data_IF_147680857114
#
_entry.id   IF_147680857114
#
_cell.length_a   1.000
_cell.length_b   1.000
_cell.length_c   1.000
_cell.angle_alpha   90.00
_cell.angle_beta   90.00
_cell.angle_gamma   90.00
#
_symmetry.space_group_name_H-M   'P 1'
#
loop_
_entity.id
_entity.type
_entity.pdbx_description
1 polymer ?
#
# COMPACT_ATOMS: atom_id res chain seq x y z
N UNK A 1 19.48 60.20 23.88
CA UNK A 1 17.34 59.48 23.80
C UNK A 1 16.94 60.14 22.27
N UNK A 2 18.04 60.21 21.76
CA UNK A 2 17.78 59.11 20.58
C UNK A 2 16.45 59.26 19.49
N UNK A 3 16.88 59.41 18.18
CA UNK A 3 15.81 59.71 17.38
C UNK A 3 16.40 59.62 16.04
N UNK A 4 16.01 58.33 15.41
CA UNK A 4 16.15 58.80 13.59
C UNK A 4 17.95 58.19 12.40
N UNK A 5 18.30 56.72 13.18
CA UNK A 5 19.26 56.64 12.08
C UNK A 5 18.15 56.31 10.35
N UNK A 6 18.95 57.06 9.71
CA UNK A 6 18.70 56.95 8.18
C UNK A 6 19.16 55.71 7.36
N UNK A 7 18.40 54.81 7.19
CA UNK A 7 19.12 53.57 6.02
C UNK A 7 18.57 53.80 4.71
N UNK A 8 20.00 54.23 4.01
CA UNK A 8 19.46 54.40 2.17
C UNK A 8 19.32 52.68 1.84
N UNK A 9 18.09 53.15 0.68
CA UNK A 9 17.96 52.10 -0.49
C UNK A 9 18.66 52.05 -1.51
N UNK A 10 19.29 51.27 -2.18
CA UNK A 10 19.86 51.27 -3.56
C UNK A 10 19.03 50.81 -4.65
N UNK A 11 19.04 52.21 -5.49
CA UNK A 11 18.51 52.65 -6.78
C UNK A 11 19.48 52.04 -7.80
N UNK A 12 18.44 50.47 -8.25
CA UNK A 12 18.25 50.00 -9.65
C UNK A 12 18.72 50.84 -10.94
N UNK A 13 19.64 51.44 -11.33
CA UNK A 13 19.82 52.37 -12.66
C UNK A 13 19.94 50.96 -14.09
N UNK A 14 18.76 51.51 -14.74
CA UNK A 14 18.75 50.40 -15.89
C UNK A 14 19.88 51.48 -16.67
N UNK A 15 20.78 50.62 -17.30
CA UNK A 15 21.50 50.91 -18.41
C UNK A 15 21.31 50.41 -19.95
N UNK A 16 20.70 50.82 -20.78
CA UNK A 16 20.42 50.54 -22.10
C UNK A 16 21.56 51.05 -22.70
N UNK A 17 22.09 49.94 -23.20
CA UNK A 17 23.25 50.66 -24.93
C UNK A 17 22.91 49.05 -25.65
N UNK A 18 22.08 50.16 -27.20
CA UNK A 18 21.83 48.87 -28.07
C UNK A 18 23.54 48.77 -28.55
N UNK A 19 24.39 47.26 -28.54
CA UNK A 19 25.73 46.98 -29.41
C UNK A 19 25.06 46.20 -30.94
N UNK A 20 25.63 47.14 -31.88
CA UNK A 20 25.89 46.55 -33.21
C UNK A 20 26.22 45.01 -33.25
N UNK A 21 26.18 44.29 -34.50
CA UNK A 21 26.65 43.10 -34.94
C UNK A 21 27.27 44.17 -35.83
N UNK A 22 28.88 43.22 -35.40
CA UNK A 22 29.92 42.92 -36.74
C UNK A 22 30.11 41.71 -37.20
N UNK A 23 29.53 41.14 -37.77
CA UNK A 23 29.86 39.93 -38.76
C UNK A 23 31.26 39.81 -39.01
N UNK A 24 32.58 38.95 -38.60
CA UNK A 24 33.72 38.96 -39.21
C UNK A 24 33.90 37.37 -38.76
N UNK A 25 34.03 36.76 -39.74
CA UNK A 25 34.93 35.55 -39.66
C UNK A 25 36.22 35.30 -39.77
N UNK A 26 36.63 35.17 -38.51
CA UNK A 26 38.31 35.14 -38.37
C UNK A 26 38.71 33.56 -37.64
N UNK A 27 38.86 32.93 -38.27
CA UNK A 27 39.47 32.08 -37.68
C UNK A 27 40.48 32.22 -36.73
N UNK A 28 40.60 32.22 -35.54
CA UNK A 28 41.40 32.94 -34.67
C UNK A 28 41.84 32.03 -33.67
N UNK A 29 43.31 31.71 -33.27
CA UNK A 29 44.12 30.67 -32.39
C UNK A 29 43.70 31.18 -31.05
N UNK A 30 43.00 32.10 -30.86
CA UNK A 30 42.31 32.63 -29.12
C UNK A 30 41.35 32.61 -29.03
N UNK A 31 40.27 32.24 -30.08
CA UNK A 31 38.77 31.50 -29.85
C UNK A 31 39.01 30.90 -28.60
N UNK A 32 40.09 29.49 -28.26
CA UNK A 32 39.57 28.81 -27.30
C UNK A 32 40.77 29.26 -26.27
N UNK A 33 40.88 30.92 -26.02
CA UNK A 33 41.14 31.18 -24.83
C UNK A 33 40.26 31.93 -24.27
N UNK A 34 39.08 32.55 -25.09
CA UNK A 34 38.44 33.61 -24.78
C UNK A 34 37.29 32.60 -24.69
N UNK A 35 37.05 31.52 -24.99
CA UNK A 35 35.83 30.46 -24.37
C UNK A 35 36.34 29.91 -23.32
N UNK A 36 37.62 29.79 -22.90
CA UNK A 36 38.36 29.55 -21.51
C UNK A 36 37.77 30.23 -20.28
N UNK A 37 38.41 31.28 -20.98
CA UNK A 37 37.67 32.96 -19.97
C UNK A 37 36.42 32.53 -20.15
N UNK A 38 35.19 32.49 -20.56
CA UNK A 38 34.30 33.30 -20.54
C UNK A 38 33.14 31.73 -20.01
N UNK A 39 33.88 30.47 -19.22
CA UNK A 39 33.59 29.40 -18.84
C UNK A 39 34.40 29.59 -17.36
N UNK A 40 35.46 30.16 -17.26
CA UNK A 40 35.77 30.54 -15.75
C UNK A 40 34.45 31.01 -14.95
N UNK A 41 33.61 31.30 -15.25
CA UNK A 41 32.45 31.92 -14.03
C UNK A 41 31.17 30.57 -14.01
N UNK A 42 31.81 29.47 -14.16
CA UNK A 42 30.82 28.52 -13.57
C UNK A 42 31.33 28.39 -11.90
N UNK A 43 30.88 28.59 -11.35
CA UNK A 43 30.65 28.01 -10.38
C UNK A 43 31.39 26.65 -9.51
N UNK A 44 32.39 26.26 -9.21
CA UNK A 44 32.39 24.96 -8.89
C UNK A 44 31.51 24.54 -8.72
N UNK A 45 31.21 23.28 -8.79
CA UNK A 45 30.11 22.25 -8.72
C UNK A 45 29.86 22.26 -7.47
N UNK A 46 28.75 22.05 -6.62
CA UNK A 46 28.87 21.48 -5.28
C UNK A 46 29.43 20.00 -5.31
N UNK A 47 31.01 20.15 -4.82
CA UNK A 47 31.31 19.28 -4.25
C UNK A 47 30.78 18.86 -3.18
N UNK A 48 29.55 17.55 -2.82
CA UNK A 48 29.72 17.31 -1.49
C UNK A 48 30.82 16.57 -0.62
N UNK A 49 31.14 17.13 -0.27
CA UNK A 49 32.14 16.25 0.78
C UNK A 49 31.54 15.20 1.05
N UNK A 50 32.31 13.79 0.61
CA UNK A 50 31.60 12.43 0.32
C UNK A 50 30.44 12.29 1.50
N UNK A 51 29.25 11.48 1.07
CA UNK A 51 28.25 11.27 1.71
C UNK A 51 28.98 10.82 3.46
N UNK A 52 27.93 11.29 4.15
CA UNK A 52 28.49 11.13 5.34
C UNK A 52 28.92 9.77 6.32
N UNK A 53 30.02 8.79 6.11
CA UNK A 53 30.17 7.64 6.26
C UNK A 53 29.76 7.22 8.08
N UNK A 54 29.04 6.22 8.13
CA UNK A 54 28.85 6.00 9.51
C UNK A 54 29.97 5.41 10.09
N UNK A 55 29.88 5.23 11.83
CA UNK A 55 31.02 4.86 12.30
C UNK A 55 30.10 3.79 12.95
N UNK A 56 30.91 3.09 13.45
CA UNK A 56 30.59 1.49 13.93
C UNK A 56 29.09 1.35 15.04
N UNK A 57 29.76 2.72 16.32
CA UNK A 57 29.04 2.79 17.13
C UNK A 57 27.49 3.28 16.43
N UNK A 58 27.35 4.44 15.71
CA UNK A 58 26.64 4.77 14.83
C UNK A 58 25.59 4.33 14.50
N UNK A 59 26.09 3.02 13.49
CA UNK A 59 25.33 1.97 12.73
C UNK A 59 24.64 1.17 13.74
N UNK A 60 25.60 0.57 14.47
CA UNK A 60 24.65 -0.54 15.66
C UNK A 60 23.84 0.44 16.15
N UNK A 61 23.78 1.62 16.68
CA UNK A 61 23.14 2.26 17.44
C UNK A 61 21.24 2.45 16.91
N UNK A 62 21.97 2.64 15.19
CA UNK A 62 20.54 3.02 14.51
C UNK A 62 19.73 1.23 14.38
N UNK A 63 20.56 0.28 13.87
CA UNK A 63 19.99 -0.88 13.75
C UNK A 63 18.93 -1.08 14.88
N UNK A 64 19.84 -1.14 16.45
CA UNK A 64 19.08 -1.00 17.40
C UNK A 64 17.47 -0.55 17.57
N UNK A 65 18.26 0.59 17.24
CA UNK A 65 16.85 1.50 17.06
C UNK A 65 15.73 1.56 15.90
N UNK A 66 15.75 1.01 15.20
CA UNK A 66 14.96 0.66 13.80
C UNK A 66 14.51 -0.66 14.11
N UNK A 67 15.34 -1.78 14.87
CA UNK A 67 14.55 -3.04 14.66
C UNK A 67 13.22 -3.44 15.65
N UNK A 68 11.93 -3.74 14.95
CA UNK A 68 10.81 -3.64 15.50
C UNK A 68 10.91 -4.65 17.03
N UNK A 69 10.28 -4.09 18.16
CA UNK A 69 10.09 -4.85 19.11
C UNK A 69 8.84 -5.90 18.98
N UNK A 70 9.32 -7.14 19.28
CA UNK A 70 8.08 -8.25 19.62
C UNK A 70 6.71 -8.10 19.79
N UNK A 71 5.77 -7.70 18.74
CA UNK A 71 4.59 -7.06 19.12
C UNK A 71 3.78 -8.51 19.54
N UNK A 72 3.46 -8.36 20.80
CA UNK A 72 2.35 -9.60 21.40
C UNK A 72 1.43 -10.22 20.16
N UNK A 73 1.66 -11.21 20.87
CA UNK A 73 1.33 -12.08 19.51
C UNK A 73 -0.22 -11.83 19.34
N UNK A 74 -0.81 -11.73 18.00
CA UNK A 74 -2.02 -11.18 17.63
C UNK A 74 -2.83 -13.18 17.79
N UNK A 75 -3.83 -12.46 17.52
CA UNK A 75 -4.88 -13.91 17.88
C UNK A 75 -4.64 -14.56 16.69
N UNK A 76 -4.35 -15.98 16.68
CA UNK A 76 -3.99 -17.04 16.09
C UNK A 76 -4.92 -16.69 14.35
N UNK A 77 -5.05 -16.79 13.01
CA UNK A 77 -5.80 -16.64 12.28
C UNK A 77 -6.31 -18.14 11.57
N UNK A 78 -6.80 -18.66 11.25
CA UNK A 78 -7.10 -19.56 10.60
C UNK A 78 -7.88 -19.42 9.67
N UNK A 79 -7.63 -20.95 8.68
CA UNK A 79 -7.84 -20.78 7.49
C UNK A 79 -8.78 -22.25 7.41
N UNK A 80 -9.77 -22.40 6.83
CA UNK A 80 -10.88 -23.43 6.48
C UNK A 80 -11.18 -23.22 5.02
N UNK A 81 -11.25 -24.61 4.87
CA UNK A 81 -11.56 -24.79 3.32
C UNK A 81 -12.78 -25.90 3.23
N UNK A 82 -14.25 -25.26 2.84
CA UNK A 82 -15.16 -26.21 2.98
C UNK A 82 -15.25 -26.51 1.45
N UNK A 83 -15.59 -28.04 1.02
CA UNK A 83 -15.85 -28.59 -0.33
C UNK A 83 -17.97 -28.45 -0.20
N UNK A 84 -18.68 -27.84 -0.69
CA UNK A 84 -20.00 -27.59 -0.77
C UNK A 84 -20.50 -27.59 -1.97
N UNK A 85 -21.66 -28.49 -2.10
CA UNK A 85 -22.53 -28.55 -2.95
C UNK A 85 -23.47 -27.64 -3.34
N UNK A 86 -23.29 -27.49 -4.64
CA UNK A 86 -23.72 -25.68 -5.07
C UNK A 86 -25.32 -25.91 -5.54
N UNK A 87 -25.86 -25.40 -4.08
CA UNK A 87 -27.87 -25.86 -4.23
C UNK A 87 -28.07 -24.50 -3.70
N UNK A 88 -29.03 -23.95 -4.05
CA UNK A 88 -29.70 -22.57 -3.59
C UNK A 88 -29.32 -22.19 -2.08
N UNK A 89 -29.14 -21.51 -1.74
CA UNK A 89 -29.36 -21.40 0.28
C UNK A 89 -28.27 -21.83 0.71
N UNK A 90 -26.99 -22.43 0.17
CA UNK A 90 -25.96 -22.90 0.68
C UNK A 90 -25.38 -22.07 1.45
N UNK A 91 -24.83 -20.45 0.74
CA UNK A 91 -24.40 -19.85 1.13
C UNK A 91 -24.36 -19.14 2.70
N UNK A 92 -26.38 -18.91 2.49
CA UNK A 92 -27.15 -18.50 3.92
C UNK A 92 -26.59 -19.11 4.98
N UNK A 93 -27.12 -20.49 4.21
CA UNK A 93 -27.03 -21.53 5.65
C UNK A 93 -25.56 -21.39 6.25
N UNK A 94 -24.41 -21.85 5.71
CA UNK A 94 -22.77 -21.62 6.04
C UNK A 94 -22.88 -20.40 7.02
N UNK A 95 -22.94 -19.37 6.42
CA UNK A 95 -22.92 -17.71 6.94
C UNK A 95 -23.74 -17.59 8.02
N UNK A 96 -24.91 -18.12 8.12
CA UNK A 96 -26.10 -18.42 9.02
C UNK A 96 -25.45 -19.17 10.74
N UNK A 97 -25.35 -20.09 10.36
CA UNK A 97 -24.82 -21.14 11.34
C UNK A 97 -22.97 -20.33 11.99
N UNK A 98 -22.43 -20.26 11.14
CA UNK A 98 -21.35 -19.43 11.83
C UNK A 98 -21.90 -17.80 12.54
N UNK A 99 -22.43 -17.27 11.77
CA UNK A 99 -23.05 -16.04 12.85
C UNK A 99 -24.10 -16.18 13.98
N UNK A 100 -24.72 -16.90 13.38
CA UNK A 100 -25.78 -17.52 14.91
C UNK A 100 -24.63 -18.03 16.11
N UNK A 101 -23.48 -19.23 15.88
CA UNK A 101 -22.69 -18.77 17.01
C UNK A 101 -21.56 -18.02 17.72
N UNK A 102 -21.96 -16.57 16.68
CA UNK A 102 -21.27 -15.56 17.14
C UNK A 102 -19.15 -16.00 17.03
N UNK A 103 -19.35 -16.78 15.86
CA UNK A 103 -18.07 -16.85 15.33
C UNK A 103 -17.06 -15.46 14.71
N UNK A 104 -16.00 -15.17 14.71
CA UNK A 104 -15.95 -13.94 14.05
C UNK A 104 -14.78 -14.01 13.06
N UNK A 105 -15.88 -13.88 11.91
CA UNK A 105 -15.25 -14.04 10.69
C UNK A 105 -14.51 -12.90 9.89
N UNK A 106 -13.28 -13.20 9.70
CA UNK A 106 -12.36 -11.69 9.02
C UNK A 106 -12.46 -12.25 7.24
N UNK A 107 -13.04 -13.11 6.62
CA UNK A 107 -12.97 -13.28 5.28
C UNK A 107 -14.21 -14.27 5.40
N UNK A 108 -14.74 -14.69 3.86
CA UNK A 108 -15.58 -15.61 3.66
C UNK A 108 -15.61 -15.52 2.03
N UNK A 109 -15.08 -16.42 1.27
CA UNK A 109 -14.96 -16.21 -0.08
C UNK A 109 -15.65 -17.77 -0.68
N UNK A 110 -16.48 -17.58 -1.88
CA UNK A 110 -16.56 -18.75 -2.66
C UNK A 110 -15.94 -19.22 -4.21
N UNK A 111 -15.74 -19.83 -4.32
CA UNK A 111 -14.97 -20.05 -5.78
C UNK A 111 -15.64 -21.25 -5.95
N UNK A 112 -16.14 -21.15 -7.36
CA UNK A 112 -16.87 -22.16 -8.02
C UNK A 112 -15.71 -22.71 -8.50
N UNK A 113 -15.37 -24.66 -8.58
CA UNK A 113 -14.83 -25.38 -9.28
C UNK A 113 -14.80 -25.82 -10.92
N UNK A 114 -14.49 -26.15 -11.35
CA UNK A 114 -14.38 -26.80 -12.58
C UNK A 114 -15.10 -27.94 -12.63
N UNK A 115 -15.85 -28.41 -11.51
CA UNK A 115 -16.75 -29.76 -11.71
C UNK A 115 -17.80 -28.88 -10.96
N UNK A 116 -19.21 -29.11 -12.12
CA UNK A 116 -21.01 -28.92 -11.97
C UNK A 116 -20.80 -29.24 -10.46
N UNK A 117 -22.06 -28.30 -9.62
CA UNK A 117 -22.65 -28.43 -8.74
C UNK A 117 -21.75 -28.89 -7.43
N UNK A 118 -20.21 -28.26 -7.87
CA UNK A 118 -18.79 -28.05 -6.58
C UNK A 118 -18.55 -26.90 -6.47
N UNK A 119 -18.96 -26.46 -5.45
CA UNK A 119 -18.43 -25.09 -4.59
C UNK A 119 -17.55 -25.20 -3.77
N UNK A 120 -16.36 -24.60 -3.85
CA UNK A 120 -15.00 -24.10 -2.79
C UNK A 120 -15.34 -22.81 -1.48
N UNK A 121 -15.54 -22.97 -0.62
CA UNK A 121 -15.82 -21.83 0.53
C UNK A 121 -14.05 -21.62 0.89
N UNK A 122 -13.40 -20.46 1.07
CA UNK A 122 -12.63 -20.35 1.97
C UNK A 122 -13.09 -19.51 3.18
N UNK A 123 -12.76 -20.08 4.43
CA UNK A 123 -13.20 -18.94 5.36
C UNK A 123 -12.21 -18.74 6.57
N UNK A 124 -11.69 -17.74 6.60
CA UNK A 124 -11.24 -16.77 7.04
C UNK A 124 -11.46 -16.35 8.86
N UNK A 125 -10.99 -17.23 10.36
CA UNK A 125 -11.55 -17.21 11.66
C UNK A 125 -10.52 -16.44 12.07
N UNK A 126 -10.41 -15.94 13.47
CA UNK A 126 -9.60 -15.53 14.31
C UNK A 126 -10.54 -15.78 15.74
N UNK A 127 -9.41 -16.83 16.51
CA UNK A 127 -10.32 -17.51 17.55
C UNK A 127 -8.99 -18.33 18.12
N UNK A 128 -9.09 -19.12 19.18
CA UNK A 128 -8.10 -20.28 19.51
C UNK A 128 -8.71 -21.62 18.83
N UNK A 129 -7.95 -22.53 18.85
CA UNK A 129 -7.83 -23.64 18.41
C UNK A 129 -9.60 -23.92 18.48
N UNK A 130 -9.34 -24.67 19.70
CA UNK A 130 -10.52 -25.01 20.38
C UNK A 130 -11.93 -24.39 19.65
N UNK A 131 -12.10 -23.27 19.85
CA UNK A 131 -13.07 -22.40 19.16
C UNK A 131 -13.68 -22.55 17.60
N UNK A 132 -12.11 -22.46 16.67
CA UNK A 132 -12.31 -23.45 15.44
C UNK A 132 -12.40 -24.18 15.01
N UNK A 133 -12.19 -25.61 16.06
CA UNK A 133 -12.44 -27.12 15.52
C UNK A 133 -13.74 -26.99 15.91
N UNK A 134 -14.42 -26.56 16.84
CA UNK A 134 -16.04 -26.47 16.64
C UNK A 134 -16.69 -25.64 15.54
N UNK A 135 -15.99 -24.52 15.07
CA UNK A 135 -16.96 -24.34 13.75
C UNK A 135 -16.15 -25.24 12.57
N UNK A 136 -15.37 -25.98 12.67
CA UNK A 136 -14.79 -27.14 11.60
C UNK A 136 -16.68 -28.34 11.98
N UNK A 137 -15.96 -28.96 12.85
CA UNK A 137 -17.18 -29.56 12.91
C UNK A 137 -18.68 -29.83 12.72
N UNK A 138 -19.20 -27.99 13.27
CA UNK A 138 -20.73 -27.81 12.69
C UNK A 138 -20.67 -27.47 11.73
N UNK A 139 -19.95 -26.84 10.94
CA UNK A 139 -19.72 -26.56 9.32
C UNK A 139 -19.64 -28.25 8.69
N UNK A 140 -19.04 -29.77 8.83
CA UNK A 140 -19.36 -30.56 8.38
C UNK A 140 -20.43 -31.14 8.51
N UNK A 141 -20.99 -30.88 9.93
CA UNK A 141 -22.57 -31.57 10.22
C UNK A 141 -23.54 -31.29 9.40
N UNK A 142 -23.07 -30.23 8.32
CA UNK A 142 -24.49 -29.84 7.06
C UNK A 142 -24.10 -30.69 6.20
N UNK A 143 -25.75 -31.24 5.68
CA UNK A 143 -25.94 -31.98 4.84
C UNK A 143 -25.23 -31.69 3.10
N UNK A 144 -25.45 -30.19 3.35
CA UNK A 144 -25.10 -29.97 1.70
C UNK A 144 -23.17 -29.59 1.54
N UNK A 145 -22.25 -30.03 2.66
CA UNK A 145 -21.06 -29.72 2.62
C UNK A 145 -20.25 -31.36 3.10
N UNK A 146 -19.59 -31.81 1.79
CA UNK A 146 -18.93 -32.64 1.73
C UNK A 146 -18.14 -32.55 2.60
N UNK A 147 -16.79 -32.03 2.87
CA UNK A 147 -16.07 -31.93 3.79
C UNK A 147 -15.53 -30.60 4.45
N UNK A 148 -14.94 -30.18 5.58
CA UNK A 148 -14.37 -29.12 5.76
C UNK A 148 -12.70 -29.76 6.39
N UNK A 149 -12.03 -29.08 5.78
CA UNK A 149 -10.56 -28.87 5.38
C UNK A 149 -9.85 -27.96 6.56
N UNK A 150 -8.74 -27.91 7.55
CA UNK A 150 -7.99 -27.19 8.19
C UNK A 150 -6.63 -26.83 7.27
N UNK A 151 -6.49 -25.50 6.97
CA UNK A 151 -5.23 -25.30 6.34
C UNK A 151 -4.34 -24.69 6.85
N UNK A 152 -4.64 -24.33 8.65
CA UNK A 152 -3.59 -23.65 9.59
C UNK A 152 -2.29 -23.48 9.68
N UNK A 153 -2.12 -25.01 8.98
CA UNK A 153 -0.59 -25.31 9.60
C UNK A 153 0.00 -26.10 8.33
N UNK A 154 -0.60 -25.77 7.10
CA UNK A 154 -0.39 -25.99 5.96
C UNK A 154 -0.10 -24.74 5.10
N UNK A 155 1.46 -25.59 4.30
CA UNK A 155 1.97 -24.70 3.08
C UNK A 155 0.80 -24.08 2.36
N UNK A 156 0.34 -23.15 2.01
CA UNK A 156 -0.50 -21.97 1.11
C UNK A 156 -0.05 -21.81 0.05
N UNK A 157 -0.64 -21.41 -0.77
CA UNK A 157 -1.17 -20.01 -1.78
C UNK A 157 -2.03 -19.10 -1.31
N UNK A 158 -1.90 -18.12 -0.96
CA UNK A 158 -2.88 -17.40 -0.69
C UNK A 158 -3.04 -16.15 -1.82
N UNK A 159 -4.31 -15.68 -2.39
CA UNK A 159 -4.59 -14.89 -2.95
C UNK A 159 -5.74 -13.84 -2.82
N UNK A 160 -5.88 -12.53 -2.89
CA UNK A 160 -6.75 -12.21 -2.72
C UNK A 160 -6.11 -10.71 -3.86
N UNK A 161 -7.48 -10.58 -4.48
CA UNK A 161 -7.40 -9.46 -5.65
C UNK A 161 -8.22 -7.92 -4.81
N UNK A 162 -7.29 -6.61 -5.19
CA UNK A 162 -7.71 -5.69 -5.06
C UNK A 162 -8.31 -4.59 -6.63
N UNK A 163 -8.95 -4.07 -6.75
CA UNK A 163 -9.40 -3.14 -7.25
C UNK A 163 -9.52 -1.69 -6.14
N UNK A 164 -8.51 -0.73 -7.12
CA UNK A 164 -8.67 0.74 -6.03
C UNK A 164 -8.66 2.03 -7.50
N UNK A 165 -9.34 2.66 -7.04
CA UNK A 165 -9.72 3.73 -7.73
C UNK A 165 -8.78 4.80 -7.10
N UNK A 166 -7.53 5.34 -7.62
CA UNK A 166 -7.20 6.69 -6.95
C UNK A 166 -6.82 7.95 -7.93
N UNK A 167 -6.89 8.87 -6.95
CA UNK A 167 -6.67 9.90 -7.22
C UNK A 167 -5.15 10.61 -7.93
N UNK A 168 -5.49 11.51 -8.93
CA UNK A 168 -3.88 11.52 -9.47
C UNK A 168 -3.82 13.45 -9.58
N UNK A 169 -4.91 14.13 -8.31
CA UNK A 169 -4.79 15.37 -8.30
C UNK A 169 -4.15 16.03 -7.12
N UNK A 170 -3.74 14.81 -6.36
CA UNK A 170 -2.66 15.38 -4.87
C UNK A 170 -3.29 15.10 -3.84
N UNK A 171 -2.78 15.16 -3.05
CA UNK A 171 -3.40 14.85 -1.59
C UNK A 171 -4.27 16.19 -0.92
N UNK A 172 -3.88 17.32 -1.40
CA UNK A 172 -4.60 18.85 -1.13
C UNK A 172 -6.24 18.21 -1.72
N UNK A 173 -5.96 18.33 -2.82
CA UNK A 173 -7.46 17.70 -3.21
C UNK A 173 -8.52 17.13 -3.05
N UNK A 174 -7.37 15.46 -2.08
CA UNK A 174 -8.61 14.61 -1.68
C UNK A 174 -8.87 15.09 -0.46
N UNK A 175 -8.34 16.18 0.26
CA UNK A 175 -8.72 16.58 1.89
C UNK A 175 -9.92 17.19 1.32
N UNK A 176 -9.93 18.31 0.44
CA UNK A 176 -11.00 19.33 0.07
C UNK A 176 -12.28 18.63 0.08
N UNK A 177 -12.13 16.69 -1.17
CA UNK A 177 -13.01 16.37 -1.61
C UNK A 177 -13.86 15.36 0.18
N UNK A 178 -12.89 15.14 0.65
CA UNK A 178 -13.44 14.61 2.09
C UNK A 178 -14.39 15.26 3.19
N UNK A 179 -13.69 16.55 2.80
CA UNK A 179 -14.55 17.63 3.88
C UNK A 179 -15.60 18.18 3.08
N UNK A 180 -16.05 18.41 1.63
CA UNK A 180 -17.32 18.30 1.02
C UNK A 180 -17.89 17.09 1.38
N UNK A 181 -17.66 15.83 1.43
CA UNK A 181 -18.58 14.86 1.92
C UNK A 181 -19.16 14.89 3.28
N UNK A 182 -18.12 14.91 4.17
CA UNK A 182 -18.37 15.15 5.57
C UNK A 182 -19.58 16.03 5.71
N UNK A 183 -19.53 17.23 5.30
CA UNK A 183 -20.28 18.53 5.19
C UNK A 183 -21.69 17.99 4.86
N UNK A 184 -21.78 17.28 3.47
CA UNK A 184 -22.90 17.16 3.15
C UNK A 184 -23.76 15.91 3.95
N UNK A 185 -23.28 15.26 4.79
CA UNK A 185 -23.53 14.16 5.97
C UNK A 185 -24.00 14.63 6.98
N UNK A 186 -22.80 15.64 7.36
CA UNK A 186 -23.15 16.26 8.83
C UNK A 186 -24.17 16.96 8.59
N UNK A 187 -25.30 17.01 7.91
CA UNK A 187 -26.37 18.31 8.33
C UNK A 187 -27.92 17.54 8.98
N UNK A 188 -27.32 16.76 9.85
CA UNK A 188 -28.10 16.93 11.09
C UNK A 188 -27.17 17.63 11.80
N UNK A 189 -27.52 19.02 12.23
CA UNK A 189 -26.61 20.18 13.03
C UNK A 189 -27.01 19.50 14.83
N UNK A 190 -25.62 19.10 14.96
CA UNK A 190 -25.42 19.32 16.61
C UNK A 190 -25.20 20.20 16.70
N UNK A 191 -25.74 21.01 17.17
CA UNK A 191 -25.52 22.52 18.06
C UNK A 191 -25.09 22.15 19.39
N UNK A 192 -23.58 21.63 19.43
CA UNK A 192 -22.56 21.30 20.39
C UNK A 192 -21.43 20.96 19.83
N UNK A 193 -20.37 22.06 19.63
CA UNK A 193 -19.10 21.99 19.40
C UNK A 193 -18.44 23.33 18.82
N UNK A 194 -18.60 24.51 20.03
CA UNK A 194 -17.36 25.08 19.64
C UNK A 194 -16.02 25.05 20.65
N UNK A 195 -15.28 24.58 19.84
CA UNK A 195 -13.72 24.71 20.13
C UNK A 195 -13.15 23.60 18.66
N UNK A 196 -12.56 24.25 17.32
CA UNK A 196 -11.46 23.62 16.83
C UNK A 196 -11.21 25.12 15.75
N UNK A 197 -11.14 25.81 16.50
CA UNK A 197 -10.73 27.20 15.68
C UNK A 197 -9.54 27.33 15.59
N UNK A 198 -8.56 26.27 16.05
CA UNK A 198 -7.18 26.73 16.72
C UNK A 198 -6.01 25.55 15.64
N UNK A 199 -6.78 24.58 15.24
CA UNK A 199 -6.00 23.79 14.12
C UNK A 199 -5.63 24.76 12.52
N UNK A 200 -5.96 25.79 12.58
CA UNK A 200 -6.38 26.21 11.04
C UNK A 200 -5.15 27.17 11.04
N UNK A 201 -3.96 27.05 12.15
CA UNK A 201 -2.76 27.74 11.72
C UNK A 201 -1.76 26.70 11.16
N UNK A 202 -1.54 25.69 11.55
CA UNK A 202 -0.84 24.46 10.43
C UNK A 202 -1.51 24.40 9.23
N UNK A 203 -2.43 24.20 8.87
CA UNK A 203 -3.24 24.01 7.65
C UNK A 203 -2.56 25.38 6.79
N UNK A 204 -2.44 26.41 7.10
CA UNK A 204 -2.38 27.47 6.34
C UNK A 204 -0.74 27.78 5.86
N UNK A 205 -0.02 26.84 6.56
CA UNK A 205 2.07 26.51 6.11
C UNK A 205 1.64 25.18 5.09
N UNK A 206 0.35 24.63 4.65
CA UNK A 206 0.53 23.48 3.81
C UNK A 206 0.74 24.11 2.52
N UNK A 207 2.00 24.60 2.01
CA UNK A 207 1.75 24.71 0.40
C UNK A 207 0.96 24.57 -0.47
N UNK A 208 0.09 25.58 -1.37
CA UNK A 208 -0.04 25.94 -2.57
C UNK A 208 0.13 24.65 -3.77
N UNK A 209 0.08 23.51 -3.60
CA UNK A 209 -0.20 22.69 -4.30
C UNK A 209 -1.77 21.90 -4.70
N UNK A 210 -2.24 22.57 -4.62
CA UNK A 210 -3.58 22.63 -4.51
C UNK A 210 -4.07 22.94 -6.28
N UNK A 211 -4.81 22.27 -7.20
CA UNK A 211 -4.93 22.51 -8.22
C UNK A 211 -6.03 23.35 -9.38
N UNK A 212 -6.47 24.15 -8.22
CA UNK A 212 -7.36 25.39 -7.90
C UNK A 212 -6.59 26.34 -8.33
N UNK A 213 -5.13 26.35 -7.34
CA UNK A 213 -4.21 27.57 -7.30
C UNK A 213 -3.01 27.19 -8.09
N UNK A 214 -2.76 26.52 -8.89
CA UNK A 214 -1.47 26.01 -9.43
C UNK A 214 -2.53 26.87 -11.43
N UNK A 215 -0.98 26.74 -11.58
CA UNK A 215 -1.33 27.00 -13.18
C UNK A 215 -1.79 25.67 -14.01
N UNK A 216 -2.37 25.65 -14.90
CA UNK A 216 -3.32 24.35 -15.43
C UNK A 216 -1.93 23.75 -16.46
N UNK A 217 -1.01 24.11 -16.80
CA UNK A 217 -0.03 23.15 -17.30
C UNK A 217 0.90 22.67 -16.03
N UNK A 218 1.02 23.20 -15.09
CA UNK A 218 1.55 22.91 -13.95
C UNK A 218 1.20 21.66 -13.58
N UNK A 219 -0.16 22.06 -13.21
CA UNK A 219 -1.47 21.13 -12.27
C UNK A 219 -1.37 19.67 -13.51
N UNK A 220 -1.41 20.14 -14.77
CA UNK A 220 -0.84 18.84 -15.55
C UNK A 220 0.29 18.12 -15.65
N UNK A 221 1.09 18.45 -15.47
CA UNK A 221 2.54 18.22 -14.85
C UNK A 221 2.86 17.32 -13.96
N UNK A 222 2.15 17.85 -12.59
CA UNK A 222 2.03 16.86 -11.13
C UNK A 222 0.43 15.96 -11.21
N UNK A 223 -0.24 16.03 -12.02
CA UNK A 223 -0.95 14.95 -12.20
C UNK A 223 -0.16 13.76 -13.17
N UNK A 224 0.49 13.81 -13.91
CA UNK A 224 1.25 13.19 -14.74
C UNK A 224 2.32 12.55 -14.10
N UNK A 225 3.17 13.12 -13.13
CA UNK A 225 4.17 12.48 -12.31
C UNK A 225 3.07 11.41 -10.99
N UNK A 226 1.99 12.10 -10.37
CA UNK A 226 1.48 11.19 -9.08
C UNK A 226 1.09 9.98 -10.35
N UNK A 227 0.59 9.80 -11.02
CA UNK A 227 0.03 9.20 -11.73
C UNK A 227 1.63 7.93 -12.44
N UNK A 228 2.39 8.83 -12.66
CA UNK A 228 3.48 7.99 -13.00
C UNK A 228 4.16 7.03 -11.66
N UNK A 229 3.90 7.59 -10.48
CA UNK A 229 4.34 7.39 -8.91
C UNK A 229 3.37 6.00 -8.84
N UNK A 230 2.09 6.12 -8.94
CA UNK A 230 1.30 4.95 -8.63
C UNK A 230 1.55 4.04 -9.60
N UNK A 231 1.90 4.25 -11.02
CA UNK A 231 1.94 2.77 -12.10
C UNK A 231 3.05 2.32 -11.77
N UNK A 232 4.54 3.09 -11.14
CA UNK A 232 5.19 2.75 -10.45
C UNK A 232 5.61 1.47 -9.12
N UNK A 233 5.10 2.09 -8.59
CA UNK A 233 4.25 1.16 -7.19
C UNK A 233 3.59 -0.50 -7.58
N UNK A 234 2.33 0.19 -8.30
CA UNK A 234 1.61 -0.97 -9.11
C UNK A 234 2.40 -1.80 -9.53
N UNK A 235 3.09 -1.54 -10.42
CA UNK A 235 3.94 -2.49 -11.14
C UNK A 235 4.78 -3.36 -9.99
N UNK A 236 5.36 -2.59 -8.88
CA UNK A 236 6.52 -3.00 -7.97
C UNK A 236 5.86 -4.11 -7.45
N UNK A 237 4.36 -3.82 -7.01
CA UNK A 237 3.79 -4.97 -6.42
C UNK A 237 3.08 -6.03 -7.35
N UNK A 238 3.18 -6.10 -8.52
CA UNK A 238 2.83 -7.48 -9.77
C UNK A 238 1.68 -7.33 -9.80
N UNK A 239 1.15 -5.34 -9.89
CA UNK A 239 -0.39 -5.23 -10.11
C UNK A 239 -0.35 -4.41 -11.73
N UNK A 240 -1.25 -3.83 -12.09
CA UNK A 240 -1.39 -3.62 -13.92
C UNK A 240 -2.48 -2.28 -13.33
N UNK A 241 -2.39 -1.35 -14.16
CA UNK A 241 -3.39 0.14 -13.82
C UNK A 241 -4.19 -0.38 -15.05
N UNK A 242 -5.50 -0.42 -15.20
CA UNK A 242 -6.84 -0.73 -15.63
C UNK A 242 -6.99 0.11 -16.62
N UNK A 243 -7.38 1.50 -15.91
CA UNK A 243 -8.03 2.84 -16.62
C UNK A 243 -7.18 4.00 -15.68
N UNK A 244 -7.15 4.97 -16.95
CA UNK A 244 -6.59 6.04 -16.86
C UNK A 244 -7.46 7.10 -17.40
N UNK A 245 -7.72 7.81 -15.92
CA UNK A 245 -8.80 8.92 -16.75
C UNK A 245 -8.35 10.24 -16.45
N UNK A 246 -9.56 11.94 -16.27
CA UNK A 246 -9.07 12.73 -16.41
C UNK A 246 -8.27 13.00 -14.57
N UNK A 247 -9.21 12.21 -13.57
CA UNK A 247 -8.56 12.92 -12.41
C UNK A 247 -8.63 12.11 -11.50
N UNK A 248 -8.29 10.81 -12.08
CA UNK A 248 -8.20 9.63 -11.39
C UNK A 248 -7.70 8.09 -12.11
N UNK A 249 -7.22 7.31 -11.37
CA UNK A 249 -6.99 5.89 -11.76
C UNK A 249 -6.88 4.44 -11.58
N UNK A 250 -7.04 3.36 -12.03
CA UNK A 250 -8.07 2.37 -11.89
C UNK A 250 -6.70 1.37 -11.66
N UNK A 251 -6.37 0.61 -10.48
CA UNK A 251 -5.05 -0.28 -10.34
C UNK A 251 -5.78 -1.47 -10.15
N UNK A 252 -5.46 -2.64 -10.11
CA UNK A 252 -5.51 -3.83 -10.23
C UNK A 252 -4.42 -4.57 -9.20
N UNK A 253 -4.32 -5.03 -8.28
CA UNK A 253 -3.16 -6.20 -7.80
C UNK A 253 -3.95 -7.82 -7.17
N UNK A 254 -3.25 -8.54 -7.66
CA UNK A 254 -3.51 -10.09 -6.91
C UNK A 254 -2.12 -10.41 -6.10
N UNK A 255 -2.31 -10.66 -4.61
CA UNK A 255 -1.28 -10.86 -3.99
C UNK A 255 -1.76 -11.44 -2.75
N UNK A 256 -0.75 -11.58 -1.77
CA UNK A 256 -1.58 -12.29 0.04
C UNK A 256 -1.91 -11.19 0.85
N UNK A 257 -2.92 -10.90 1.53
CA UNK A 257 -3.47 -10.16 1.96
C UNK A 257 -2.51 -8.72 2.78
N UNK A 258 -1.47 -9.51 3.50
CA UNK A 258 -0.09 -8.91 3.79
C UNK A 258 -0.01 -7.55 3.20
N UNK A 259 0.20 -8.02 1.88
CA UNK A 259 1.43 -7.40 0.75
C UNK A 259 0.19 -6.18 0.29
N UNK A 260 -0.64 -6.97 -0.12
CA UNK A 260 -1.97 -5.72 -0.07
C UNK A 260 -2.07 -4.80 0.71
N UNK A 261 -2.08 -5.20 1.76
CA UNK A 261 -2.25 -4.04 2.91
C UNK A 261 -0.94 -3.41 2.61
N UNK A 262 0.23 -3.57 2.64
CA UNK A 262 1.20 -2.69 2.63
C UNK A 262 0.48 -1.72 1.08
N UNK A 263 0.80 -2.53 0.26
CA UNK A 263 0.26 -1.40 -0.97
C UNK A 263 -0.66 -0.12 -0.75
N UNK A 264 -1.92 -0.65 0.01
CA UNK A 264 -2.99 0.21 0.30
C UNK A 264 -2.52 1.66 1.17
N UNK A 265 -1.16 1.12 2.02
CA UNK A 265 -1.06 1.95 3.06
C UNK A 265 0.31 2.71 2.52
N UNK A 266 0.84 2.02 1.02
CA UNK A 266 1.95 3.01 0.67
C UNK A 266 1.09 4.35 -0.32
N UNK A 267 -0.17 3.82 -0.94
CA UNK A 267 -1.04 4.39 -1.75
C UNK A 267 -2.23 5.96 -1.28
N UNK A 268 -2.20 4.91 0.14
CA UNK A 268 -2.85 6.16 0.96
C UNK A 268 -2.88 7.49 1.06
N UNK A 269 -1.47 8.04 0.80
CA UNK A 269 -1.22 9.76 0.64
C UNK A 269 -1.54 10.16 -0.82
N UNK A 270 -1.84 9.65 -1.97
CA UNK A 270 -2.48 10.17 -3.20
C UNK A 270 -3.87 10.06 -3.06
N UNK A 271 -4.10 9.26 -2.21
CA UNK A 271 -6.14 9.55 -1.93
C UNK A 271 -6.79 8.73 -2.75
N UNK A 272 -7.01 7.67 -2.07
CA UNK A 272 -7.91 5.80 -2.40
C UNK A 272 -9.25 6.81 -2.61
N UNK A 273 -10.06 7.06 -3.75
CA UNK A 273 -11.41 7.51 -3.90
C UNK A 273 -12.68 6.30 -3.75
N UNK A 274 -11.87 5.06 -4.03
CA UNK A 274 -12.93 3.41 -3.95
C UNK A 274 -11.73 2.63 -4.08
N UNK A 275 -12.14 1.63 -3.58
CA UNK A 275 -11.56 0.16 -3.07
C UNK A 275 -12.74 -0.90 -2.99
N UNK A 276 -12.94 -1.53 -4.22
CA UNK A 276 -13.09 -2.99 -3.72
C UNK A 276 -12.08 -4.43 -3.89
N UNK A 277 -11.95 -5.07 -2.63
CA UNK A 277 -11.28 -6.14 -2.13
C UNK A 277 -12.01 -7.13 -2.22
N UNK A 278 -11.44 -8.22 -2.92
CA UNK A 278 -11.88 -9.47 -2.68
C UNK A 278 -11.57 -10.08 -0.78
N UNK A 279 -12.29 -11.08 -0.31
CA UNK A 279 -12.07 -12.13 0.54
C UNK A 279 -10.29 -13.12 0.35
N UNK A 280 -10.43 -13.28 0.81
CA UNK A 280 -8.78 -14.33 1.30
C UNK A 280 -9.65 -16.03 0.51
N UNK A 281 -8.45 -15.93 -0.77
CA UNK A 281 -8.42 -17.57 -1.39
C UNK A 281 -7.13 -18.65 -1.22
N UNK A 282 -7.48 -19.25 -1.07
CA UNK A 282 -6.33 -19.81 -0.51
C UNK A 282 -6.30 -21.28 -1.30
N UNK A 283 -4.64 -22.12 -1.85
CA UNK A 283 -4.97 -23.39 -2.56
C UNK A 283 -3.63 -23.98 -1.32
N UNK A 284 -3.54 -25.83 -0.83
CA UNK A 284 -2.50 -26.01 -0.46
C UNK A 284 -1.56 -26.03 -1.46
N UNK A 285 -0.42 -25.63 -1.28
CA UNK A 285 0.92 -25.94 -2.25
C UNK A 285 1.28 -27.69 -1.25
N UNK A 286 1.83 -28.13 -2.54
CA UNK A 286 2.84 -29.76 -2.59
C UNK A 286 4.13 -28.69 -1.83
N UNK A 287 4.46 -29.35 -0.57
CA UNK A 287 5.98 -28.94 -0.04
C UNK A 287 6.87 -29.27 -1.22
N UNK A 288 8.01 -29.36 -2.05
CA UNK A 288 8.95 -30.10 -2.57
C UNK A 288 9.89 -30.10 -1.66
N UNK A 289 10.44 -31.16 -1.55
CA UNK A 289 11.42 -32.04 -0.12
C UNK A 289 12.68 -32.15 -1.87
N UNK A 290 14.04 -32.08 -0.50
CA UNK A 290 15.20 -32.91 -1.27
C UNK A 290 14.96 -33.74 -1.36
N UNK A 291 15.62 -34.47 -1.74
CA UNK A 291 15.49 -36.27 -1.82
C UNK A 291 15.93 -37.00 -0.23
N UNK A 292 17.24 -36.19 -0.22
CA UNK A 292 17.37 -36.00 1.42
C UNK A 292 16.82 -35.96 2.77
N UNK A 293 15.47 -34.46 2.27
CA UNK A 293 14.77 -34.43 3.54
C UNK A 293 13.38 -35.52 3.11
N UNK A 294 12.95 -35.88 2.21
CA UNK A 294 11.89 -36.46 2.05
C UNK A 294 12.50 -38.22 3.15
N UNK A 295 13.67 -38.55 2.80
CA UNK A 295 13.88 -39.85 3.09
C UNK A 295 13.07 -39.57 5.16
N UNK A 296 14.18 -38.39 5.62
CA UNK A 296 13.89 -37.72 7.20
C UNK A 296 12.39 -38.21 7.41
N UNK A 297 11.60 -37.38 6.21
CA UNK A 297 10.37 -37.35 6.96
C UNK A 297 9.25 -38.46 7.27
N UNK A 298 9.75 -39.45 6.03
CA UNK A 298 9.26 -40.64 5.96
C UNK A 298 9.31 -41.18 7.10
N UNK A 299 10.85 -41.41 7.54
CA UNK A 299 11.26 -42.03 8.98
C UNK A 299 10.95 -41.13 10.37
N UNK A 300 10.29 -40.04 10.41
CA UNK A 300 9.78 -39.44 11.38
C UNK A 300 8.38 -39.48 11.45
N UNK A 301 7.64 -39.82 10.03
CA UNK A 301 6.02 -40.44 10.42
C UNK A 301 5.81 -41.74 10.57
N UNK A 302 6.89 -42.63 10.43
CA UNK A 302 7.15 -44.05 10.72
C UNK A 302 7.42 -44.30 11.93
N UNK A 303 7.84 -43.68 12.62
CA UNK A 303 8.76 -43.62 14.05
C UNK A 303 7.52 -43.17 15.56
N UNK A 304 6.28 -42.46 13.97
CA UNK A 304 4.98 -42.12 15.30
C UNK A 304 3.96 -42.82 15.44
N UNK A 305 4.34 -44.19 14.53
CA UNK A 305 2.90 -44.99 14.26
C UNK A 305 3.48 -46.59 14.50
N UNK A 306 4.53 -47.02 15.43
CA UNK A 306 4.65 -48.08 15.71
C UNK A 306 4.19 -47.85 17.11
N UNK A 307 3.93 -47.51 17.87
CA UNK A 307 3.71 -47.64 19.65
C UNK A 307 2.16 -47.16 20.07
N UNK A 308 1.64 -46.57 19.46
CA UNK A 308 0.38 -45.99 19.63
C UNK A 308 -0.77 -47.14 19.47
N UNK A 309 -0.47 -48.25 18.86
CA UNK A 309 -1.38 -49.78 18.70
C UNK A 309 -1.34 -49.79 19.58
N UNK A 310 -2.53 -50.28 20.47
CA UNK A 310 -2.98 -51.04 21.70
C UNK A 310 -2.91 -52.86 21.58
N UNK A 311 -1.16 -53.02 22.67
CA UNK A 311 -0.78 -54.72 22.23
C UNK A 311 -2.16 -55.58 22.14
N UNK A 312 -2.05 -56.69 21.06
CA UNK A 312 -3.12 -57.85 20.95
C UNK A 312 -2.31 -58.74 21.65
#
# INVERSE_FOLDING_TARGET
MASRGLLLSPSWRAASTAALRPAARYSSSTSAIAYKALRRRQAPLPVSDATPSWSAQAAVSNILYETPTPSMVPPKRHVLNCLVQNEPGVLSRVSGILAARGFNIDSLVVCSTEVEDLSRMTIVLTGQDGVVEQARRQLEDLVPVWAVLDYTNAALVQRELLLAKINILGPEYFEELLAHHREITAAEPDITGVQDASEQTLAELARDFHPRKLATSEALRHKHEHLKSITYFTHQFGGKVLDISTNSCIVEISAKPSRIQSFLKLIEPFGILESARTGLMALPRSPLYGAEDEALIKEADDVVDASQLPPG
#
